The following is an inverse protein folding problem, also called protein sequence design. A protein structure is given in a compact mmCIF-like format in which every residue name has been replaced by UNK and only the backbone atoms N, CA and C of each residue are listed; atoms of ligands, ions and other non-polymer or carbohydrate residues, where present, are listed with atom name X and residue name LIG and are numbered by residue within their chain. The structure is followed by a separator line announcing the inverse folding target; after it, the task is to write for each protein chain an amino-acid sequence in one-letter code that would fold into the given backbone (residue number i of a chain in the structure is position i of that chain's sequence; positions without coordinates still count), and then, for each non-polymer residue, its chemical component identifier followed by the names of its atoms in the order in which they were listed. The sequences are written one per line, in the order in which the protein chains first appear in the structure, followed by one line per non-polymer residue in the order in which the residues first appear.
data_IF_608069324982
#
_entry.id   IF_608069324982
#
_cell.length_a   1.000
_cell.length_b   1.000
_cell.length_c   1.000
_cell.angle_alpha   90.00
_cell.angle_beta   90.00
_cell.angle_gamma   90.00
#
_symmetry.space_group_name_H-M   'P 1'
#
loop_
_entity.id
_entity.type
_entity.pdbx_description
1 polymer ?
#
# COMPACT_ATOMS: atom_id res chain seq x y z
N UNK A 1 4.61 -13.03 0.60
CA UNK A 1 3.69 -11.86 -0.63
C UNK A 1 5.41 -11.35 -1.23
N UNK A 2 4.94 -11.04 -2.58
CA UNK A 2 6.04 -10.60 -3.49
C UNK A 2 5.31 -9.31 -3.70
N UNK A 3 6.50 -8.24 -3.88
CA UNK A 3 5.99 -6.59 -4.44
C UNK A 3 7.37 -6.52 -4.94
N UNK A 4 7.18 -5.04 -5.94
CA UNK A 4 8.46 -4.64 -6.81
C UNK A 4 9.38 -4.18 -5.69
N UNK A 5 10.85 -4.41 -5.92
CA UNK A 5 11.69 -3.42 -5.37
C UNK A 5 11.65 -2.55 -5.26
N UNK A 6 12.76 -1.78 -4.54
CA UNK A 6 13.21 -0.22 -4.63
C UNK A 6 13.00 0.14 -6.26
N UNK A 7 13.19 1.09 -6.59
CA UNK A 7 12.50 2.47 -6.25
C UNK A 7 10.93 2.63 -5.84
N UNK A 8 10.01 1.62 -6.12
CA UNK A 8 8.48 1.25 -5.52
C UNK A 8 8.64 1.23 -4.34
N UNK A 9 7.50 1.71 -3.72
CA UNK A 9 6.98 1.70 -2.50
C UNK A 9 6.47 0.16 -1.75
N UNK A 10 6.77 -0.99 -2.70
CA UNK A 10 6.11 -2.58 -2.37
C UNK A 10 6.82 -3.10 -0.89
N UNK A 11 8.12 -2.21 -0.27
CA UNK A 11 8.74 -2.52 0.33
C UNK A 11 7.95 -1.49 2.27
N UNK A 12 7.70 -1.02 1.68
CA UNK A 12 6.56 -0.55 2.85
C UNK A 12 5.39 -1.29 2.97
N UNK A 13 4.58 -1.91 2.09
CA UNK A 13 3.18 -2.86 2.62
C UNK A 13 4.21 -4.00 3.52
N UNK A 14 5.24 -4.26 2.70
CA UNK A 14 5.73 -5.57 3.73
C UNK A 14 6.49 -4.93 4.98
N UNK A 15 7.12 -4.08 5.64
CA UNK A 15 7.29 -3.53 6.60
C UNK A 15 6.17 -3.54 7.47
N UNK A 16 4.87 -2.83 7.10
CA UNK A 16 3.28 -3.03 8.21
C UNK A 16 3.29 -4.18 8.41
N UNK A 17 3.32 -5.26 7.25
CA UNK A 17 2.83 -6.71 7.68
C UNK A 17 3.50 -7.36 8.06
N UNK A 18 5.14 -6.80 8.32
CA UNK A 18 5.79 -7.53 9.17
C UNK A 18 6.17 -7.29 10.97
N UNK A 19 5.14 -5.93 10.97
CA UNK A 19 4.64 -5.65 12.72
C UNK A 19 3.55 -5.75 12.87
N UNK A 20 2.27 -6.37 12.02
CA UNK A 20 1.43 -6.87 12.58
C UNK A 20 1.36 -7.81 12.43
N UNK A 21 2.42 -8.77 12.45
CA UNK A 21 2.48 -10.48 12.62
C UNK A 21 2.99 -10.81 14.06
N UNK A 22 3.69 -9.72 14.15
CA UNK A 22 3.86 -9.99 16.02
C UNK A 22 2.94 -9.67 17.10
N UNK A 23 1.63 -9.01 16.56
CA UNK A 23 0.87 -8.73 17.74
C UNK A 23 -0.36 -10.07 17.38
N UNK A 24 -0.20 -10.58 16.64
CA UNK A 24 -1.59 -11.23 16.65
C UNK A 24 -2.91 -10.55 16.56
N UNK A 25 -2.84 -10.40 15.15
CA UNK A 25 -4.35 -9.07 15.23
C UNK A 25 -5.44 -9.83 15.53
N UNK A 26 -5.20 -11.09 15.45
CA UNK A 26 -7.34 -12.11 15.48
C UNK A 26 -7.04 -11.77 16.93
N UNK A 27 -6.43 -11.17 17.86
CA UNK A 27 -6.82 -11.56 19.49
C UNK A 27 -6.85 -9.70 19.88
N UNK A 28 -6.80 -9.10 19.35
CA UNK A 28 -6.80 -6.93 19.24
C UNK A 28 -8.66 -6.82 19.30
N UNK A 29 -8.86 -6.40 20.15
CA UNK A 29 -9.69 -5.31 19.62
C UNK A 29 -10.17 -4.69 18.64
N UNK A 30 -10.94 -4.11 18.05
CA UNK A 30 -11.00 -3.78 16.27
C UNK A 30 -10.60 -2.18 16.57
N UNK A 31 -10.73 -1.39 17.65
CA UNK A 31 -9.81 -0.57 18.06
C UNK A 31 -8.15 -0.81 18.47
N UNK A 32 -7.74 -1.51 18.84
CA UNK A 32 -6.51 -2.05 18.97
C UNK A 32 -5.78 -2.29 17.39
N UNK A 33 -6.41 -2.97 16.96
CA UNK A 33 -6.08 -3.32 15.58
C UNK A 33 -6.14 -2.17 14.80
N UNK A 34 -7.02 -1.25 14.48
CA UNK A 34 -7.36 -0.25 13.79
C UNK A 34 -5.79 0.70 14.50
N UNK A 35 -5.72 0.68 15.49
CA UNK A 35 -4.85 1.82 16.02
C UNK A 35 -3.49 1.25 15.71
N UNK A 36 -3.16 -0.23 15.83
CA UNK A 36 -1.82 -0.77 15.42
C UNK A 36 -1.46 -0.68 14.11
N UNK A 37 -2.78 -1.28 12.97
CA UNK A 37 -2.77 -0.51 12.34
C UNK A 37 -2.27 0.76 11.36
N UNK A 38 -2.77 1.66 12.16
CA UNK A 38 -2.41 3.39 11.79
C UNK A 38 -0.93 3.33 11.85
N UNK A 39 -0.64 3.13 13.28
CA UNK A 39 1.21 3.02 13.60
C UNK A 39 2.19 2.50 12.66
N UNK A 40 1.94 1.29 12.34
CA UNK A 40 2.38 0.46 11.66
C UNK A 40 2.58 0.90 10.31
N UNK A 41 1.47 1.95 9.65
CA UNK A 41 1.62 2.39 8.70
C UNK A 41 2.62 3.80 8.65
N UNK A 42 2.62 4.79 9.45
CA UNK A 42 2.80 5.88 9.86
C UNK A 42 4.17 5.44 10.26
N UNK A 43 5.15 4.48 10.83
CA UNK A 43 6.47 3.99 10.58
C UNK A 43 6.84 3.58 8.83
N UNK A 44 5.90 2.97 8.53
CA UNK A 44 6.61 2.18 7.46
C UNK A 44 6.82 3.36 5.94
N UNK A 45 5.89 4.48 6.13
CA UNK A 45 5.94 5.71 5.28
C UNK A 45 6.73 6.61 5.67
N UNK A 46 7.26 6.68 6.98
CA UNK A 46 8.64 7.66 8.19
C UNK A 46 10.04 6.46 7.36
N UNK A 47 10.18 5.16 7.33
CA UNK A 47 10.93 4.82 6.65
C UNK A 47 11.52 5.40 5.36
N UNK A 48 9.60 4.88 4.61
CA UNK A 48 9.69 4.87 3.07
C UNK A 48 10.73 6.29 3.05
N UNK A 49 10.64 8.05 3.85
CA UNK A 49 10.68 8.52 3.28
C UNK A 49 12.11 9.19 3.65
N UNK A 50 12.66 8.33 4.58
CA UNK A 50 13.82 8.59 5.18
C UNK A 50 14.65 7.85 4.14
N UNK A 51 14.59 6.96 3.49
CA UNK A 51 15.58 5.90 2.92
C UNK A 51 15.19 5.57 1.70
N UNK A 52 13.70 5.32 1.18
CA UNK A 52 13.48 4.16 0.18
C UNK A 52 13.70 5.72 -1.22
N UNK A 53 14.80 5.14 -2.25
CA UNK A 53 15.15 5.53 -3.11
C UNK A 53 15.34 4.30 -4.46
N UNK A 54 16.11 5.50 -5.65
CA UNK A 54 16.86 4.46 -6.75
C UNK A 54 17.97 3.48 -5.85
N UNK A 55 17.77 2.28 -6.49
CA UNK A 55 18.61 1.27 -5.50
C UNK A 55 20.16 1.50 -5.66
N UNK A 56 20.43 2.71 -6.67
CA UNK A 56 22.25 2.76 -6.41
C UNK A 56 22.35 4.00 -5.50
N UNK A 57 21.30 4.31 -4.90
CA UNK A 57 21.80 5.58 -3.79
C UNK A 57 21.03 5.14 -2.87
N UNK A 58 20.38 4.06 -2.72
CA UNK A 58 19.81 3.21 -1.30
C UNK A 58 21.68 3.00 -0.19
N UNK A 59 21.07 3.83 1.02
CA UNK A 59 22.16 4.10 2.03
C UNK A 59 21.88 2.54 2.71
N UNK A 60 20.73 2.06 2.65
CA UNK A 60 20.62 0.33 3.12
C UNK A 60 19.95 -0.41 2.41
N UNK A 61 20.51 -1.49 2.32
CA UNK A 61 19.87 -3.45 1.53
C UNK A 61 18.26 -3.53 1.89
N UNK A 62 18.09 -3.67 1.20
CA UNK A 62 16.22 -4.41 1.30
C UNK A 62 16.62 -4.87 2.33
N UNK A 63 16.96 -5.85 2.53
CA UNK A 63 16.80 -7.17 3.90
C UNK A 63 17.40 -6.33 5.20
N UNK A 64 17.90 -5.13 5.14
CA UNK A 64 18.09 -4.10 6.29
C UNK A 64 16.55 -4.22 7.00
N UNK A 65 15.91 -3.58 6.41
CA UNK A 65 14.27 -3.16 6.41
C UNK A 65 13.74 -4.44 6.68
N UNK A 66 13.82 -5.44 6.61
CA UNK A 66 12.73 -6.48 7.19
C UNK A 66 13.55 -7.65 7.94
N UNK A 67 14.66 -7.02 8.34
CA UNK A 67 15.32 -8.03 9.59
C UNK A 67 14.98 -7.82 10.96
N UNK A 68 14.76 -8.47 11.26
CA UNK A 68 14.08 -9.27 13.08
C UNK A 68 14.27 -7.76 13.89
N UNK A 69 15.91 -7.27 13.68
CA UNK A 69 16.22 -5.96 15.03
C UNK A 69 14.89 -5.14 14.69
N UNK A 70 14.86 -4.43 12.86
CA UNK A 70 14.74 -3.26 12.68
C UNK A 70 13.08 -3.38 13.21
N UNK A 71 12.70 -4.51 12.48
CA UNK A 71 11.06 -4.76 13.06
C UNK A 71 11.06 -4.98 14.49
N UNK A 72 11.52 -5.08 15.20
CA UNK A 72 11.92 -5.14 16.86
C UNK A 72 12.03 -3.71 16.86
N UNK A 73 12.54 -2.83 16.79
CA UNK A 73 12.86 -1.35 16.75
C UNK A 73 11.54 -0.49 16.62
N UNK A 74 10.60 -0.71 15.09
CA UNK A 74 9.59 -0.32 14.43
C UNK A 74 8.35 -0.61 15.60
N UNK A 75 8.49 -1.75 16.35
CA UNK A 75 7.52 -2.24 17.56
C UNK A 75 7.84 -1.53 18.55
N UNK A 76 9.11 -1.32 18.63
CA UNK A 76 9.50 -0.41 20.32
C UNK A 76 8.85 0.84 20.62
N UNK A 77 8.21 1.40 19.20
CA UNK A 77 8.06 2.90 18.90
C UNK A 77 6.72 2.93 19.11
N UNK A 78 5.81 1.82 18.64
CA UNK A 78 4.24 1.93 18.97
C UNK A 78 3.74 2.19 20.55
N UNK A 79 3.28 3.06 20.93
CA UNK A 79 2.31 3.21 22.31
C UNK A 79 0.67 2.70 21.77
N UNK A 80 0.32 1.51 21.92
CA UNK A 80 -1.45 1.04 22.25
C UNK A 80 -2.41 2.09 22.76
N UNK A 81 -1.95 2.31 23.84
CA UNK A 81 -2.72 3.74 24.23
C UNK A 81 -2.50 4.98 23.53
N UNK A 82 -1.47 5.44 23.22
CA UNK A 82 -1.54 6.69 22.18
C UNK A 82 -1.41 7.02 21.22
N UNK A 83 -1.37 7.69 20.27
CA UNK A 83 -1.13 7.76 18.66
C UNK A 83 0.87 8.69 18.71
N UNK A 84 1.29 8.44 18.22
CA UNK A 84 2.65 9.04 17.91
C UNK A 84 2.46 10.06 16.23
N UNK A 85 3.17 10.72 16.29
CA UNK A 85 3.42 11.71 15.30
C UNK A 85 4.68 11.52 14.70
N UNK A 86 4.76 11.49 13.11
CA UNK A 86 5.95 11.27 12.38
C UNK A 86 6.18 12.53 11.96
N UNK A 87 7.25 13.14 11.50
CA UNK A 87 8.08 14.50 10.71
C UNK A 87 8.52 13.39 9.36
N UNK A 88 7.53 13.82 8.14
CA UNK A 88 7.34 12.99 7.10
C UNK A 88 7.60 14.19 6.28
N UNK A 89 8.00 13.51 5.01
CA UNK A 89 8.58 14.35 3.82
C UNK A 89 7.38 14.65 2.88
N UNK A 90 6.76 15.88 2.71
CA UNK A 90 5.63 15.91 1.61
C UNK A 90 6.16 15.15 0.52
N UNK A 91 4.92 14.28 0.29
CA UNK A 91 4.95 14.03 -1.17
C UNK A 91 3.74 14.03 -1.97
N UNK A 92 3.54 14.14 -2.99
CA UNK A 92 2.17 15.06 -4.01
C UNK A 92 1.35 13.57 -4.01
N UNK A 93 0.13 14.29 -3.45
CA UNK A 93 -0.71 13.34 -3.68
C UNK A 93 -1.52 13.18 -5.06
N UNK A 94 -1.78 11.78 -5.49
CA UNK A 94 -1.80 11.75 -6.64
C UNK A 94 -2.86 10.84 -7.21
N UNK A 95 -4.20 10.55 -7.79
CA UNK A 95 -5.28 9.33 -7.10
C UNK A 95 -4.93 8.46 -8.29
N UNK A 96 -4.56 9.27 -9.67
CA UNK A 96 -4.92 8.34 -11.13
C UNK A 96 -3.84 7.19 -11.20
N UNK A 97 -4.44 6.31 -11.02
CA UNK A 97 -3.79 4.62 -11.27
C UNK A 97 -4.79 3.65 -11.82
N UNK A 98 -4.63 3.21 -12.91
CA UNK A 98 -5.13 1.96 -12.81
C UNK A 98 -4.54 0.66 -12.24
N UNK A 99 -5.19 -0.36 -11.62
CA UNK A 99 -4.88 -2.01 -11.79
C UNK A 99 -5.27 -2.92 -12.85
N UNK A 100 -4.60 -3.93 -13.13
CA UNK A 100 -5.37 -4.90 -13.59
C UNK A 100 -4.53 -6.45 -13.41
N UNK A 101 -5.35 -7.03 -13.33
CA UNK A 101 -5.17 -8.70 -12.80
C UNK A 101 -5.10 -9.52 -13.96
N UNK A 102 -4.63 -10.61 -14.73
CA UNK A 102 -5.17 -11.72 -15.52
C UNK A 102 -4.72 -13.20 -15.66
N UNK A 103 -5.33 -14.11 -15.15
CA UNK A 103 -4.72 -15.70 -15.32
C UNK A 103 -5.48 -16.22 -16.35
N UNK A 104 -4.89 -16.76 -17.66
CA UNK A 104 -4.92 -17.23 -18.56
C UNK A 104 -5.20 -19.25 -18.12
N UNK A 105 -5.58 -19.69 -19.05
CA UNK A 105 -5.34 -21.30 -19.29
C UNK A 105 -4.95 -21.99 -19.15
N UNK A 106 -3.62 -21.43 -19.24
CA UNK A 106 -1.95 -22.11 -19.36
C UNK A 106 -1.52 -21.69 -17.82
N UNK A 107 -2.40 -20.96 -16.84
CA UNK A 107 -1.72 -20.57 -15.22
C UNK A 107 -1.25 -19.15 -15.68
N UNK A 108 -0.41 -18.93 -16.89
CA UNK A 108 0.71 -17.49 -16.45
C UNK A 108 -0.54 -16.18 -15.83
N UNK A 109 -0.07 -15.86 -15.21
CA UNK A 109 -0.44 -14.50 -14.42
C UNK A 109 0.13 -13.35 -14.79
N UNK A 110 -0.64 -12.32 -14.98
CA UNK A 110 -0.18 -11.11 -14.91
C UNK A 110 -0.69 -9.91 -13.56
N UNK A 111 -0.06 -9.16 -12.74
CA UNK A 111 0.07 -8.04 -11.93
C UNK A 111 0.08 -7.05 -12.58
N UNK A 112 -0.32 -5.92 -13.36
CA UNK A 112 -0.40 -5.22 -14.00
C UNK A 112 -0.75 -3.45 -13.19
N UNK A 113 -0.15 -2.93 -13.67
CA UNK A 113 -0.08 -1.50 -12.32
C UNK A 113 0.08 -0.04 -13.27
N UNK A 114 -0.41 0.32 -13.99
CA UNK A 114 -0.44 2.02 -14.67
C UNK A 114 -0.65 3.11 -14.02
N UNK A 115 0.36 3.90 -14.38
CA UNK A 115 -0.23 5.45 -14.00
C UNK A 115 0.61 6.49 -14.25
N UNK A 116 0.07 7.48 -14.81
CA UNK A 116 1.17 8.65 -15.06
C UNK A 116 1.56 9.74 -14.03
N UNK A 117 1.12 9.59 -12.73
CA UNK A 117 1.66 10.08 -11.56
C UNK A 117 -0.12 10.74 -11.20
N UNK A 118 -0.12 12.05 -11.75
CA UNK A 118 -1.09 13.11 -11.67
C UNK A 118 -2.14 12.68 -13.42
N UNK A 119 -3.27 13.11 -12.96
CA UNK A 119 -4.18 12.95 -14.26
C UNK A 119 -3.31 13.75 -15.28
N UNK A 120 -3.61 13.14 -16.11
CA UNK A 120 -2.57 13.63 -17.42
C UNK A 120 -0.97 13.69 -17.59
N UNK A 121 -0.35 13.19 -16.61
CA UNK A 121 1.03 12.79 -15.80
C UNK A 121 1.66 14.49 -16.34
N UNK A 122 2.37 14.76 -17.54
CA UNK A 122 3.02 16.20 -17.26
C UNK A 122 2.42 17.25 -18.48
N UNK A 123 1.11 16.29 -19.01
CA UNK A 123 0.61 17.46 -20.23
C UNK A 123 1.45 17.20 -21.11
N UNK A 124 2.86 16.48 -21.48
CA UNK A 124 3.60 16.71 -22.73
C UNK A 124 2.99 15.60 -23.71
N UNK A 125 3.21 15.42 -24.71
CA UNK A 125 2.69 14.12 -25.26
C UNK A 125 3.97 13.89 -26.44
N UNK A 126 4.28 12.90 -26.43
CA UNK A 126 5.12 12.18 -27.77
C UNK A 126 4.72 12.58 -29.52
N UNK A 127 5.13 13.63 -30.38
CA UNK A 127 4.32 13.72 -31.25
C UNK A 127 4.52 12.52 -32.06
N UNK A 128 4.99 11.65 -31.95
CA UNK A 128 5.38 10.66 -32.99
C UNK A 128 4.03 9.44 -32.51
N UNK A 129 4.31 9.22 -31.48
CA UNK A 129 3.66 8.34 -30.49
C UNK A 129 2.11 8.41 -29.56
N UNK A 130 1.62 9.49 -29.65
CA UNK A 130 1.02 9.76 -28.79
C UNK A 130 1.23 9.51 -27.53
N UNK A 131 2.24 9.07 -27.14
CA UNK A 131 2.15 8.75 -25.67
C UNK A 131 2.55 10.01 -24.93
N UNK A 132 1.49 10.02 -23.71
CA UNK A 132 1.44 10.65 -22.80
C UNK A 132 2.41 10.57 -21.67
N UNK A 133 3.43 11.98 -21.63
CA UNK A 133 4.15 11.58 -20.48
C UNK A 133 4.21 11.68 -19.11
N UNK A 134 4.43 10.47 -18.14
CA UNK A 134 4.32 10.63 -16.72
C UNK A 134 5.26 12.08 -16.05
N UNK A 135 4.47 12.19 -14.92
CA UNK A 135 5.08 13.46 -13.93
C UNK A 135 5.93 12.49 -13.03
N UNK A 136 6.25 11.66 -12.63
CA UNK A 136 6.54 11.01 -11.65
C UNK A 136 8.28 12.01 -11.38
N UNK A 137 8.96 12.77 -11.71
CA UNK A 137 9.70 13.75 -11.31
C UNK A 137 9.78 14.34 -10.06
N UNK A 138 8.18 14.88 -10.10
CA UNK A 138 7.28 15.11 -8.54
C UNK A 138 7.90 14.49 -7.58
N UNK A 139 7.83 13.26 -7.43
CA UNK A 139 8.39 12.35 -5.85
C UNK A 139 9.60 12.72 -5.86
N UNK A 140 10.76 13.19 -6.64
CA UNK A 140 11.85 13.89 -6.40
C UNK A 140 11.93 14.93 -4.91
N UNK A 141 12.81 14.38 -4.11
CA UNK A 141 12.76 16.17 -2.96
C UNK A 141 14.22 16.69 -3.53
N UNK A 142 14.20 18.08 -2.67
CA UNK A 142 15.03 19.12 -2.82
C UNK A 142 16.79 18.97 -1.41
N UNK A 143 16.26 18.08 -0.63
CA UNK A 143 16.92 17.67 0.34
C UNK A 143 18.36 17.36 0.18
N UNK A 144 19.16 18.11 0.26
CA UNK A 144 20.79 17.73 0.06
C UNK A 144 21.12 16.75 0.93
N UNK A 145 21.85 15.56 0.10
CA UNK A 145 22.35 14.67 0.29
C UNK A 145 21.41 13.33 0.98
N UNK A 146 20.21 13.32 0.45
CA UNK A 146 18.80 12.90 0.92
C UNK A 146 19.21 11.53 -0.75
N UNK A 147 18.60 10.12 0.14
CA UNK A 147 18.62 9.23 -1.00
C UNK A 147 17.74 9.49 -2.50
N UNK A 148 16.87 10.31 -1.77
CA UNK A 148 15.54 10.67 -3.26
C UNK A 148 15.74 12.08 -3.60
N UNK A 149 16.77 12.58 -3.60
CA UNK A 149 17.50 13.92 -3.75
C UNK A 149 17.24 14.02 -5.36
N UNK A 150 16.59 14.96 -5.84
CA UNK A 150 16.85 15.16 -7.64
C UNK A 150 18.35 15.07 -7.55
N UNK A 151 18.93 13.98 -8.72
CA UNK A 151 19.95 14.08 -9.17
C UNK A 151 20.08 13.67 -10.94
N UNK A 152 20.83 13.98 -11.72
CA UNK A 152 20.64 13.55 -13.39
C UNK A 152 20.94 11.23 -12.72
N UNK A 153 20.11 11.37 -14.12
CA UNK A 153 20.42 10.03 -14.11
C UNK A 153 19.76 8.62 -13.02
N UNK A 154 18.77 9.42 -12.61
CA UNK A 154 17.94 9.23 -10.89
C UNK A 154 17.09 8.33 -11.48
N UNK A 155 16.36 7.61 -10.44
CA UNK A 155 14.92 7.40 -11.09
C UNK A 155 14.60 7.52 -9.56
N UNK A 156 13.09 8.15 -9.27
CA UNK A 156 12.25 8.70 -8.36
C UNK A 156 11.51 7.84 -7.59
N UNK A 157 11.09 7.74 -6.25
CA UNK A 157 10.42 7.39 -5.49
C UNK A 157 9.38 7.11 -6.26
N UNK A 158 8.77 6.29 -6.12
CA UNK A 158 7.20 6.26 -6.96
C UNK A 158 6.27 4.96 -6.08
N UNK A 159 4.98 4.75 -6.04
CA UNK A 159 4.06 4.66 -5.66
C UNK A 159 3.29 3.58 -6.22
N UNK A 160 3.85 2.96 -7.55
CA UNK A 160 3.16 1.68 -8.00
C UNK A 160 3.39 0.61 -7.55
N UNK A 161 2.96 -0.92 -6.81
CA UNK A 161 3.64 -1.92 -7.00
C UNK A 161 2.12 -2.79 -7.14
N UNK A 162 2.44 -4.40 -8.14
CA UNK A 162 2.06 -4.45 -8.43
C UNK A 162 2.37 -6.15 -7.05
N UNK A 163 1.56 -6.71 -6.71
CA UNK A 163 1.74 -7.70 -6.46
C UNK A 163 1.33 -9.40 -6.49
N UNK A 164 2.23 -10.18 -6.39
CA UNK A 164 1.65 -11.46 -6.32
C UNK A 164 1.89 -11.98 -4.70
N UNK A 165 1.24 -13.19 -4.63
CA UNK A 165 0.98 -14.29 -3.57
C UNK A 165 1.22 -15.41 -3.72
N UNK A 166 2.35 -15.92 -3.03
CA UNK A 166 2.69 -17.56 -3.15
C UNK A 166 3.20 -18.06 -1.66
N UNK A 167 2.81 -19.66 -1.68
CA UNK A 167 2.49 -20.48 -0.88
C UNK A 167 3.34 -21.78 -1.29
N UNK A 168 4.24 -22.42 -0.06
CA UNK A 168 5.02 -23.42 -0.36
C UNK A 168 5.69 -23.50 -2.08
N UNK A 169 6.39 -22.33 -2.16
CA UNK A 169 6.45 -21.63 -4.02
C UNK A 169 5.61 -22.12 -5.20
N UNK A 170 4.35 -22.34 -4.79
CA UNK A 170 3.82 -22.04 -5.82
C UNK A 170 2.65 -20.74 -5.65
N UNK A 171 2.38 -20.45 -7.21
CA UNK A 171 1.40 -18.89 -7.03
C UNK A 171 0.04 -19.47 -6.55
N UNK A 172 -1.19 -18.37 -5.64
CA UNK A 172 -1.87 -18.58 -5.03
C UNK A 172 -2.56 -17.00 -5.10
N UNK A 173 -2.30 -16.10 -5.62
CA UNK A 173 -2.39 -14.96 -5.79
C UNK A 173 -2.16 -13.63 -6.83
N UNK A 174 -2.93 -12.97 -7.19
CA UNK A 174 -2.14 -11.69 -7.50
C UNK A 174 -3.06 -10.74 -7.13
N UNK A 175 -2.51 -9.58 -6.62
CA UNK A 175 -3.58 -8.51 -6.60
C UNK A 175 -2.83 -7.46 -6.63
N UNK A 176 -3.70 -5.91 -6.67
CA UNK A 176 -2.72 -4.83 -6.19
C UNK A 176 -4.26 -3.59 -6.01
N UNK A 177 -3.77 -2.41 -5.33
CA UNK A 177 -4.61 -1.45 -4.48
C UNK A 177 -4.16 -0.22 -5.51
N UNK A 178 -4.92 0.46 -5.97
CA UNK A 178 -4.36 1.87 -6.53
C UNK A 178 -5.08 2.85 -5.46
N UNK A 179 -4.43 4.27 -6.02
CA UNK A 179 -4.67 5.07 -4.98
C UNK A 179 -3.61 6.06 -4.36
N UNK A 180 -2.26 6.11 -4.99
CA UNK A 180 -1.18 7.18 -5.28
C UNK A 180 -0.34 6.30 -3.91
N UNK A 181 -0.42 7.03 -2.49
CA UNK A 181 -0.20 6.95 -1.24
C UNK A 181 -0.72 6.04 -0.58
N UNK A 182 -2.20 5.21 -0.90
CA UNK A 182 -2.88 4.66 0.00
C UNK A 182 -2.29 3.25 -0.59
N UNK A 183 -1.30 2.84 -1.67
CA UNK A 183 -1.13 1.65 -2.22
C UNK A 183 -0.76 0.66 -1.36
N UNK A 184 0.27 0.99 -0.71
CA UNK A 184 1.00 0.22 0.32
C UNK A 184 0.60 -0.23 1.24
N UNK A 185 -0.37 0.43 2.36
CA UNK A 185 -1.30 0.65 3.10
C UNK A 185 -2.39 -0.21 2.92
N UNK A 186 -2.83 0.01 1.95
CA UNK A 186 -3.74 -0.52 1.34
C UNK A 186 -3.59 -2.52 0.80
N UNK A 187 -2.68 -2.59 0.50
CA UNK A 187 -1.91 -4.21 -0.06
C UNK A 187 -1.94 -4.55 1.77
N UNK A 188 -1.22 -3.87 2.42
CA UNK A 188 -1.32 -4.34 4.03
C UNK A 188 -2.81 -4.62 4.64
N UNK A 189 -3.05 -4.05 3.99
CA UNK A 189 -4.56 -3.75 5.24
C UNK A 189 -5.45 -4.90 4.67
N UNK A 190 -6.04 -4.97 2.76
CA UNK A 190 -6.32 -6.37 2.69
C UNK A 190 -5.81 -6.88 2.73
N UNK A 191 -4.56 -7.76 2.43
CA UNK A 191 -4.27 -9.27 3.15
C UNK A 191 -4.60 -9.24 4.27
N UNK A 192 -4.19 -8.40 5.47
CA UNK A 192 -4.84 -8.31 6.85
C UNK A 192 -6.07 -8.63 6.91
N UNK A 193 -6.77 -8.18 6.18
CA UNK A 193 -8.47 -8.35 6.22
C UNK A 193 -8.72 -9.55 6.14
N UNK A 194 -7.99 -10.49 5.32
CA UNK A 194 -7.73 -11.66 4.10
C UNK A 194 -7.25 -12.81 5.87
N UNK A 195 -5.77 -12.79 5.81
CA UNK A 195 -5.29 -14.08 6.53
C UNK A 195 -5.59 -13.97 8.09
N UNK A 196 -6.01 -12.64 8.54
CA UNK A 196 -6.00 -12.00 9.86
C UNK A 196 -7.44 -12.64 10.76
N UNK A 197 -8.53 -11.77 9.49
CA UNK A 197 -9.52 -11.92 9.68
C UNK A 197 -10.80 -13.01 8.75
N UNK A 198 -10.04 -13.36 8.40
CA UNK A 198 -10.63 -14.80 7.28
C UNK A 198 -11.63 -14.43 6.41
N UNK A 199 -12.01 -13.01 5.84
CA UNK A 199 -12.66 -12.34 4.97
C UNK A 199 -11.79 -12.94 3.57
N UNK A 200 -13.56 -13.30 2.89
CA UNK A 200 -12.96 -13.85 1.55
C UNK A 200 -12.17 -12.49 0.51
N UNK A 201 -11.75 -12.67 -0.47
CA UNK A 201 -11.44 -11.65 -1.01
C UNK A 201 -12.23 -10.26 -1.28
N UNK A 202 -13.15 -10.36 -1.86
CA UNK A 202 -14.57 -9.51 -1.93
C UNK A 202 -15.08 -8.60 -0.31
N UNK A 203 -15.12 -9.67 0.41
CA UNK A 203 -15.47 -8.56 1.40
C UNK A 203 -14.59 -7.90 2.00
N UNK A 204 -13.04 -7.89 1.79
CA UNK A 204 -11.81 -7.75 2.32
C UNK A 204 -11.43 -6.60 1.34
N UNK A 205 -12.16 -6.66 0.09
CA UNK A 205 -11.10 -5.34 -0.65
C UNK A 205 -12.63 -4.26 -0.29
N UNK A 206 -14.12 -4.58 -0.19
CA UNK A 206 -15.19 -4.09 0.34
C UNK A 206 -15.26 -3.25 1.85
N UNK A 207 -14.37 -3.65 2.65
CA UNK A 207 -14.22 -3.46 3.92
C UNK A 207 -14.01 -2.25 3.87
N UNK A 208 -14.11 -1.11 4.99
CA UNK A 208 -14.08 0.10 5.42
C UNK A 208 -13.05 0.63 5.85
N UNK A 209 -12.23 1.44 5.13
CA UNK A 209 -11.01 1.97 4.78
C UNK A 209 -10.47 2.82 6.08
N UNK A 210 -9.43 2.31 6.30
CA UNK A 210 -8.75 3.58 7.03
C UNK A 210 -7.31 4.29 6.55
N UNK A 211 -6.78 5.59 6.55
CA UNK A 211 -5.72 5.35 6.05
C UNK A 211 -4.95 6.82 6.72
N UNK A 212 -3.52 7.04 7.37
CA UNK A 212 -2.77 7.72 7.88
C UNK A 212 -2.44 8.56 7.14
N UNK A 213 -3.08 9.87 6.54
CA UNK A 213 -2.61 10.66 5.60
C UNK A 213 -1.88 11.89 6.51
N UNK A 214 -0.44 11.84 6.43
CA UNK A 214 0.31 12.82 7.01
C UNK A 214 -0.25 13.02 8.68
N UNK A 215 0.13 11.93 9.43
CA UNK A 215 -0.20 11.99 10.82
C UNK A 215 -2.09 12.09 10.71
N UNK A 216 -2.99 12.45 9.90
CA UNK A 216 -4.14 12.40 9.80
C UNK A 216 -4.83 11.29 9.33
N UNK A 217 -5.73 11.00 10.41
CA UNK A 217 -6.47 9.51 9.90
C UNK A 217 -7.63 9.86 9.22
N UNK A 218 -7.68 9.44 7.76
CA UNK A 218 -8.47 9.95 6.59
C UNK A 218 -9.51 8.69 6.97
N UNK A 219 -10.85 8.93 7.21
CA UNK A 219 -11.91 7.34 7.52
C UNK A 219 -12.83 7.51 6.47
N UNK A 220 -13.23 6.21 5.94
CA UNK A 220 -14.27 5.86 5.28
C UNK A 220 -15.87 6.21 6.02
N UNK A 221 -16.79 6.73 5.50
CA UNK A 221 -18.05 6.79 6.14
C UNK A 221 -18.78 5.58 6.94
N UNK A 222 -18.20 4.20 6.13
CA UNK A 222 -19.12 3.07 7.11
C UNK A 222 -18.22 2.62 8.06
N UNK A 223 -17.33 3.38 7.98
CA UNK A 223 -16.16 2.78 9.62
C UNK A 223 -17.03 2.78 10.71
N UNK A 224 -16.58 2.08 11.96
CA UNK A 224 -17.29 1.93 13.09
C UNK A 224 -17.02 3.27 13.69
N UNK A 225 -17.88 3.69 14.30
CA UNK A 225 -18.03 5.30 15.14
C UNK A 225 -17.25 4.91 16.31
N UNK A 226 -17.45 3.55 16.96
CA UNK A 226 -17.03 3.71 17.94
C UNK A 226 -15.26 3.44 18.24
N UNK A 227 -15.10 2.97 17.18
CA UNK A 227 -13.71 2.80 17.13
C UNK A 227 -12.66 4.37 16.23
N UNK A 228 -13.73 4.90 15.59
CA UNK A 228 -13.49 6.29 15.43
C UNK A 228 -12.77 7.22 17.10
N UNK A 229 -14.28 7.42 17.54
CA UNK A 229 -14.16 7.68 18.89
C UNK A 229 -12.98 7.59 19.78
N UNK A 230 -12.55 6.12 19.89
CA UNK A 230 -11.66 5.45 20.52
C UNK A 230 -10.13 6.45 20.14
N UNK A 231 -9.61 5.67 18.60
CA UNK A 231 -8.80 6.41 18.48
C UNK A 231 -8.52 7.85 18.50
N UNK A 232 -9.45 9.01 18.31
CA UNK A 232 -9.60 10.08 18.95
C UNK A 232 -8.83 10.02 20.22
N UNK A 233 -9.41 9.56 21.51
CA UNK A 233 -9.21 9.39 22.55
C UNK A 233 -7.64 9.58 22.51
N UNK A 234 -7.05 8.15 21.67
CA UNK A 234 -5.61 8.54 21.41
C UNK A 234 -5.03 9.26 21.29
N UNK A 235 -5.48 9.92 20.73
CA UNK A 235 -4.75 11.25 20.38
C UNK A 235 -4.43 11.29 18.79
N UNK A 236 -5.25 10.65 17.98
CA UNK A 236 -5.39 10.59 16.40
C UNK A 236 -6.32 12.01 15.89
N UNK A 237 -5.88 12.61 15.14
CA UNK A 237 -6.43 13.04 14.19
C UNK A 237 -7.36 13.06 13.59
N UNK A 238 -8.68 13.23 13.06
CA UNK A 238 -9.59 12.50 12.53
C UNK A 238 -10.11 13.23 11.15
N UNK A 239 -10.37 12.47 10.30
CA UNK A 239 -11.16 13.66 8.93
C UNK A 239 -11.59 12.34 8.25
N UNK A 240 -12.62 12.89 7.27
CA UNK A 240 -13.87 11.77 6.56
C UNK A 240 -13.40 12.79 4.94
N UNK A 241 -12.51 11.96 4.34
CA UNK A 241 -12.64 12.62 2.76
C UNK A 241 -13.89 12.09 2.28
N UNK A 242 -14.06 13.10 1.21
CA UNK A 242 -15.24 13.10 0.23
C UNK A 242 -15.19 12.16 -0.78
N UNK A 243 -13.79 11.40 -1.03
CA UNK A 243 -13.63 10.38 -2.19
C UNK A 243 -13.47 9.00 -1.39
N UNK A 244 -13.51 8.32 -1.90
CA UNK A 244 -13.14 6.70 -0.94
C UNK A 244 -11.99 6.59 -1.49
N UNK A 245 -11.55 5.66 -0.40
CA UNK A 245 -10.44 5.38 -0.39
C UNK A 245 -9.03 4.24 -1.56
N UNK A 246 -8.59 4.93 -2.24
CA UNK A 246 -8.36 3.86 -3.01
C UNK A 246 -9.33 3.02 -4.00
N UNK A 247 -8.42 1.61 -3.98
CA UNK A 247 -9.62 0.69 -4.90
C UNK A 247 -8.85 -0.54 -4.99
N UNK A 248 -9.51 -1.38 -5.54
CA UNK A 248 -8.04 -2.99 -5.83
C UNK A 248 -8.98 -4.07 -6.38
N UNK A 249 -8.31 -4.95 -7.24
CA UNK A 249 -8.46 -5.67 -8.20
C UNK A 249 -7.94 -6.98 -7.87
N UNK A 250 -8.35 -8.35 -7.75
CA UNK A 250 -7.63 -9.40 -7.04
C UNK A 250 -7.99 -10.56 -7.69
N UNK A 251 -7.01 -11.65 -8.01
CA UNK A 251 -7.18 -12.89 -8.41
C UNK A 251 -6.79 -13.74 -7.24
N UNK A 252 -7.42 -14.67 -6.64
CA UNK A 252 -6.84 -15.94 -5.68
C UNK A 252 -7.07 -17.31 -6.49
N UNK A 253 -6.39 -18.15 -6.81
CA UNK A 253 -6.22 -19.21 -6.84
C UNK A 253 -6.48 -20.61 -5.75
N UNK A 254 -7.62 -21.36 -6.03
CA UNK A 254 -7.99 -22.73 -5.13
C UNK A 254 -7.21 -23.68 -5.98
N UNK A 255 -6.25 -24.15 -5.43
CA UNK A 255 -5.43 -24.95 -6.29
C UNK A 255 -6.43 -26.09 -5.69
N UNK A 256 -7.04 -26.42 -4.59
CA UNK A 256 -7.82 -28.02 -4.20
C UNK A 256 -9.23 -27.75 -5.04
N UNK A 257 -9.61 -27.00 -5.53
CA UNK A 257 -11.12 -27.28 -6.46
C UNK A 257 -10.85 -26.58 -7.75
N UNK A 258 -9.37 -26.36 -7.96
CA UNK A 258 -9.00 -26.21 -9.21
C UNK A 258 -9.96 -24.48 -10.02
N UNK A 259 -10.51 -23.84 -9.24
CA UNK A 259 -11.10 -22.88 -9.38
C UNK A 259 -9.92 -21.00 -8.92
N UNK A 260 -10.68 -20.00 -9.96
CA UNK A 260 -10.19 -18.75 -9.30
C UNK A 260 -10.65 -18.35 -8.74
N UNK A 261 -10.55 -17.24 -7.32
CA UNK A 261 -11.84 -16.51 -6.88
C UNK A 261 -11.56 -15.17 -7.31
N UNK A 262 -12.36 -14.47 -8.19
CA UNK A 262 -12.06 -13.09 -8.69
C UNK A 262 -12.64 -11.94 -7.97
N UNK A 263 -12.21 -11.00 -7.32
CA UNK A 263 -12.71 -9.82 -6.64
C UNK A 263 -12.44 -8.51 -7.32
N UNK A 264 -13.36 -7.60 -7.23
CA UNK A 264 -13.67 -6.18 -7.50
C UNK A 264 -13.79 -5.43 -7.12
N UNK A 265 -12.89 -4.28 -6.65
CA UNK A 265 -13.44 -3.40 -5.69
C UNK A 265 -14.37 -2.03 -6.43
N UNK A 266 -15.70 -2.13 -5.94
CA UNK A 266 -16.92 -1.22 -6.10
C UNK A 266 -16.40 0.35 -6.22
N UNK A 267 -15.23 1.19 -5.83
CA UNK A 267 -14.86 2.27 -5.18
C UNK A 267 -14.12 2.69 -6.43
N UNK A 268 -14.03 1.86 -7.61
CA UNK A 268 -12.92 2.38 -9.10
C UNK A 268 -14.31 1.76 -10.34
N UNK A 269 -15.06 1.36 -10.22
CA UNK A 269 -15.80 0.77 -11.16
C UNK A 269 -15.17 -0.09 -11.90
N UNK A 270 -14.73 -1.24 -10.73
CA UNK A 270 -13.99 -1.95 -11.49
C UNK A 270 -15.22 -3.49 -11.96
N UNK A 271 -14.29 -4.69 -12.69
CA UNK A 271 -15.47 -5.79 -13.15
C UNK A 271 -13.87 -6.54 -12.87
N UNK A 272 -14.94 -8.04 -12.48
CA UNK A 272 -14.47 -9.18 -12.21
C UNK A 272 -14.82 -10.15 -13.14
N UNK A 273 -14.07 -10.71 -14.36
CA UNK A 273 -14.84 -11.70 -15.41
C UNK A 273 -13.72 -12.78 -15.91
N UNK A 274 -14.52 -13.61 -15.86
CA UNK A 274 -14.48 -15.24 -16.48
C UNK A 274 -15.41 -15.90 -17.38
N UNK A 275 -14.60 -16.45 -18.42
CA UNK A 275 -14.90 -16.66 -19.53
C UNK A 275 -14.11 -18.09 -20.06
#
# INVERSE_FOLDING_TARGET
IHECPPNGQGLVALIILAILEKFNPKQLSKADYTHLFCEAVKIGYYLRDQYLADPKYNKLSINNFLNTKMIDDCISKIDMGKAKLYDRTDFPDHPDTIYLTVRDKDGMTISFINSLFDAFGSGITAPKSGILFHCRGRAFNLIKDHPNELNPNKRPLHTIIPAMISENDKLIGSFGVMGGQYQAAGHAYVLSQMIDFGLNPQQALDFPRVFPNNNILDFENKFDKDVIDDLALRGHEINHPASPIGGGQMILIDNDRDVLIVASDWRKDGLAIGY
#
